data_IF_751994387127
#
_entry.id   IF_751994387127
#
_cell.length_a   1.000
_cell.length_b   1.000
_cell.length_c   1.000
_cell.angle_alpha   90.00
_cell.angle_beta   90.00
_cell.angle_gamma   90.00
#
_symmetry.space_group_name_H-M   'P 1'
#
loop_
_entity.id
_entity.type
_entity.pdbx_description
1 polymer ?
#
# COMPACT_ATOMS: atom_id res chain seq x y z
N UNK A 1 11.35 14.25 10.02
CA UNK A 1 9.92 14.24 10.67
C UNK A 1 10.22 12.33 10.12
N UNK A 2 10.42 12.07 11.25
CA UNK A 2 9.73 10.05 10.90
C UNK A 2 8.40 10.39 10.30
N UNK A 3 8.13 9.55 9.26
CA UNK A 3 6.90 9.20 8.79
C UNK A 3 6.21 8.36 9.82
N UNK A 4 5.64 9.15 10.90
CA UNK A 4 4.73 8.68 11.49
C UNK A 4 4.03 7.38 11.51
N UNK A 5 4.42 6.33 11.79
CA UNK A 5 3.41 4.78 11.82
C UNK A 5 2.01 5.42 11.72
N UNK A 6 1.40 6.55 12.39
CA UNK A 6 -0.21 7.37 12.23
C UNK A 6 -0.10 7.34 11.06
N UNK A 7 0.72 7.87 10.18
CA UNK A 7 0.36 8.72 9.33
C UNK A 7 -0.15 7.38 7.55
N UNK A 8 0.75 6.27 8.15
CA UNK A 8 0.78 5.17 7.18
C UNK A 8 -0.72 4.38 7.63
N UNK A 9 -1.01 4.58 8.89
CA UNK A 9 -2.37 3.97 8.82
C UNK A 9 -3.57 5.19 8.83
N UNK A 10 -3.46 6.17 8.18
CA UNK A 10 -4.25 6.91 7.69
C UNK A 10 -4.74 6.44 6.10
N UNK A 11 -3.94 6.43 5.69
CA UNK A 11 -3.32 6.02 4.06
C UNK A 11 -4.20 4.50 4.03
N UNK A 12 -4.89 3.72 4.63
CA UNK A 12 -5.61 2.66 4.83
C UNK A 12 -6.97 2.69 3.61
N UNK A 13 -7.60 3.33 4.17
CA UNK A 13 -8.85 3.64 3.79
C UNK A 13 -8.99 4.29 2.50
N UNK A 14 -7.91 4.97 1.79
CA UNK A 14 -7.29 5.58 1.00
C UNK A 14 -6.87 4.43 -0.06
N UNK A 15 -5.96 3.68 0.37
CA UNK A 15 -5.47 2.89 -0.41
C UNK A 15 -6.88 1.28 -0.46
N UNK A 16 -7.31 1.40 0.37
CA UNK A 16 -8.34 0.27 0.13
C UNK A 16 -9.62 1.04 -1.34
N UNK A 17 -10.05 2.07 -1.35
CA UNK A 17 -10.95 2.87 -1.97
C UNK A 17 -10.24 2.74 -3.20
N UNK A 18 -9.03 3.51 -3.62
CA UNK A 18 -8.11 3.32 -5.14
C UNK A 18 -8.09 1.79 -5.10
N UNK A 19 -7.42 0.90 -4.76
CA UNK A 19 -7.39 -0.52 -5.00
C UNK A 19 -8.85 -0.93 -5.65
N UNK A 20 -10.23 -0.42 -4.46
CA UNK A 20 -11.39 -1.01 -5.00
C UNK A 20 -11.83 -0.72 -6.38
N UNK A 21 -11.51 0.62 -6.72
CA UNK A 21 -12.14 1.35 -7.84
C UNK A 21 -11.28 1.00 -8.44
N UNK A 22 -10.11 1.09 -8.79
CA UNK A 22 -9.28 0.47 -9.95
C UNK A 22 -9.55 -1.12 -10.62
N UNK A 23 -9.70 -1.78 -9.53
CA UNK A 23 -10.58 -3.52 -9.99
C UNK A 23 -11.89 -3.38 -10.17
N UNK A 24 -12.63 -2.33 -9.90
CA UNK A 24 -13.75 -2.56 -10.39
C UNK A 24 -13.79 -1.85 -11.69
N UNK A 25 -13.03 -1.12 -12.18
CA UNK A 25 -12.84 -0.31 -13.41
C UNK A 25 -12.90 -1.68 -14.49
N UNK A 26 -12.22 -2.48 -14.21
CA UNK A 26 -11.54 -3.25 -14.78
C UNK A 26 -12.40 -5.12 -14.98
N UNK A 27 -13.14 -5.01 -13.65
CA UNK A 27 -13.53 -6.72 -13.74
C UNK A 27 -15.06 -5.94 -12.95
N UNK A 28 -16.13 -6.62 -14.51
CA UNK A 28 -17.27 -6.79 -13.83
C UNK A 28 -17.78 -7.48 -12.91
N UNK A 29 -16.76 -8.90 -12.73
CA UNK A 29 -17.47 -9.80 -11.09
C UNK A 29 -16.40 -9.15 -10.30
N UNK A 30 -17.69 -9.29 -9.09
CA UNK A 30 -17.35 -9.22 -7.12
C UNK A 30 -16.12 -9.99 -7.07
N UNK A 31 -16.02 -11.04 -7.05
CA UNK A 31 -14.91 -12.63 -7.06
C UNK A 31 -13.82 -11.48 -7.49
N UNK A 32 -13.52 -11.04 -9.02
CA UNK A 32 -12.25 -11.04 -9.62
C UNK A 32 -12.14 -9.63 -8.76
N UNK A 33 -13.17 -8.30 -8.64
CA UNK A 33 -12.88 -7.19 -8.16
C UNK A 33 -12.19 -7.23 -6.88
N UNK A 34 -12.51 -8.01 -6.15
CA UNK A 34 -12.22 -7.93 -4.42
C UNK A 34 -10.95 -8.57 -4.78
N UNK A 35 -10.82 -9.70 -5.53
CA UNK A 35 -8.82 -10.64 -5.54
C UNK A 35 -7.94 -9.26 -5.70
N UNK A 36 -8.85 -9.00 -7.20
CA UNK A 36 -7.77 -8.03 -7.94
C UNK A 36 -6.90 -6.65 -6.82
N UNK A 37 -8.49 -5.94 -5.72
CA UNK A 37 -7.93 -4.92 -5.07
C UNK A 37 -7.12 -5.22 -3.53
N UNK A 38 -7.58 -6.92 -3.30
CA UNK A 38 -6.51 -6.92 -2.28
C UNK A 38 -5.23 -7.05 -2.81
N UNK A 39 -4.75 -7.97 -3.90
CA UNK A 39 -3.87 -8.06 -4.17
C UNK A 39 -2.79 -7.07 -4.55
N UNK A 40 -3.43 -5.78 -5.10
CA UNK A 40 -2.96 -4.13 -5.79
C UNK A 40 -3.18 -3.60 -4.57
N UNK A 41 -3.32 -3.88 -3.18
CA UNK A 41 -3.27 -3.21 -2.25
C UNK A 41 -2.40 -3.71 -1.52
N UNK A 42 -2.18 -4.94 -1.04
CA UNK A 42 -0.78 -6.18 -0.60
C UNK A 42 0.30 -5.73 -1.10
N UNK A 43 0.32 -5.47 -2.70
CA UNK A 43 1.64 -5.27 -3.30
C UNK A 43 1.99 -3.85 -3.13
N UNK A 44 1.03 -2.72 -3.15
CA UNK A 44 1.59 -1.05 -2.76
C UNK A 44 2.14 -1.40 -1.16
N UNK A 45 1.21 -1.98 -0.28
CA UNK A 45 1.85 -1.94 1.04
C UNK A 45 3.34 -2.48 1.36
N UNK A 46 3.65 -3.55 0.21
CA UNK A 46 4.54 -4.60 0.51
C UNK A 46 6.13 -3.66 -0.46
N UNK A 47 5.76 -2.56 -0.89
CA UNK A 47 6.62 -1.85 -1.90
C UNK A 47 6.82 -1.05 -0.97
N UNK A 48 5.52 -0.02 -0.17
CA UNK A 48 6.09 0.77 0.41
C UNK A 48 6.83 0.61 1.81
N UNK A 49 6.63 -0.83 2.47
CA UNK A 49 7.42 -0.83 3.63
C UNK A 49 8.95 -1.65 2.96
N UNK A 50 8.92 -1.75 1.64
CA UNK A 50 10.49 -2.17 1.89
C UNK A 50 11.34 -0.75 1.21
N UNK A 51 10.54 -0.19 0.63
CA UNK A 51 11.28 1.11 0.80
C UNK A 51 11.32 1.85 2.22
N UNK A 52 10.76 1.87 3.53
CA UNK A 52 10.62 2.54 4.29
C UNK A 52 11.83 1.30 5.08
N UNK A 53 11.85 -0.39 5.06
CA UNK A 53 12.85 -0.64 5.60
C UNK A 53 14.30 -0.20 4.99
N UNK A 54 14.61 0.13 3.23
CA UNK A 54 15.97 0.53 2.75
C UNK A 54 15.80 1.97 3.46
N UNK A 55 15.24 2.46 3.83
CA UNK A 55 15.64 3.89 4.42
C UNK A 55 16.23 4.15 5.61
N UNK A 56 15.40 3.37 6.38
CA UNK A 56 15.67 2.64 7.46
C UNK A 56 17.33 2.51 7.83
N UNK A 57 17.71 1.38 6.61
CA UNK A 57 18.93 0.79 6.64
C UNK A 57 19.92 1.71 6.56
N UNK A 58 19.74 2.64 5.36
CA UNK A 58 20.72 3.68 4.90
C UNK A 58 20.56 5.20 5.65
N UNK A 59 19.89 5.38 6.84
CA UNK A 59 20.20 5.92 7.74
C UNK A 59 20.91 5.71 9.30
N UNK A 60 20.85 4.12 9.30
CA UNK A 60 21.26 3.49 10.33
C UNK A 60 23.11 3.69 9.81
N UNK A 61 23.37 3.46 8.70
CA UNK A 61 24.63 3.44 7.84
C UNK A 61 25.37 5.10 8.26
N UNK A 62 24.72 5.79 7.69
CA UNK A 62 25.16 6.92 7.92
C UNK A 62 25.32 8.40 8.93
N UNK A 63 24.67 7.30 10.04
CA UNK A 63 24.03 7.75 11.02
C UNK A 63 25.03 7.69 12.21
#
# INVERSE_FOLDING_TARGET
MPISLVYLLWSIPVLVAVSLVMAATRHERWDLIVKQAISSGLWTLTFLGAIALALGIAMWWIG
#
